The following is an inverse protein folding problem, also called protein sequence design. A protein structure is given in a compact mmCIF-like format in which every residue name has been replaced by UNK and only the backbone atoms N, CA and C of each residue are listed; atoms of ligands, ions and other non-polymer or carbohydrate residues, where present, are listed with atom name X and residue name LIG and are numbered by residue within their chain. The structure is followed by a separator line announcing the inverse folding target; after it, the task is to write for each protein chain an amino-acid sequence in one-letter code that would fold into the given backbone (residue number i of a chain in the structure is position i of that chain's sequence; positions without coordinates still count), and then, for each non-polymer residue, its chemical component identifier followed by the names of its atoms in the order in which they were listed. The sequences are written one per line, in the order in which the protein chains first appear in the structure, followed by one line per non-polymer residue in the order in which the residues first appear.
data_IF_275994122704
#
_entry.id   IF_275994122704
#
_cell.length_a   1.000
_cell.length_b   1.000
_cell.length_c   1.000
_cell.angle_alpha   90.00
_cell.angle_beta   90.00
_cell.angle_gamma   90.00
#
_symmetry.space_group_name_H-M   'P 1'
#
loop_
_entity.id
_entity.type
_entity.pdbx_description
1 polymer ?
#
# COMPACT_ATOMS: atom_id res chain seq x y z
N UNK A 1 47.74 -4.06 16.53
CA UNK A 1 46.37 -3.39 17.59
C UNK A 1 45.22 -4.85 17.32
N UNK A 2 44.99 -5.01 18.81
CA UNK A 2 44.00 -6.42 18.06
C UNK A 2 42.35 -5.47 18.82
N UNK A 3 42.34 -5.13 17.56
CA UNK A 3 40.59 -4.93 17.61
C UNK A 3 39.68 -5.99 17.48
N UNK A 4 39.57 -6.43 18.25
CA UNK A 4 38.47 -7.85 18.86
C UNK A 4 37.40 -6.91 19.05
N UNK A 5 36.10 -6.80 17.87
CA UNK A 5 34.86 -6.55 17.87
C UNK A 5 34.12 -7.47 18.76
N UNK A 6 33.53 -7.03 19.82
CA UNK A 6 32.91 -7.85 20.95
C UNK A 6 31.54 -7.70 20.60
N UNK A 7 30.96 -7.68 19.14
CA UNK A 7 29.33 -7.60 18.87
C UNK A 7 29.29 -8.85 20.03
N UNK A 8 28.57 -8.46 21.00
CA UNK A 8 27.90 -9.39 21.81
C UNK A 8 26.25 -9.23 21.03
N UNK A 9 26.25 -10.51 20.20
CA UNK A 9 24.88 -10.83 19.72
C UNK A 9 24.21 -11.36 20.40
N UNK A 10 23.80 -10.09 20.88
CA UNK A 10 22.38 -10.88 22.22
C UNK A 10 21.38 -11.75 21.75
N UNK A 11 20.96 -12.78 21.79
CA UNK A 11 20.06 -13.68 21.45
C UNK A 11 18.30 -12.82 21.78
N UNK A 12 18.22 -12.04 20.54
CA UNK A 12 16.84 -11.33 20.63
C UNK A 12 15.78 -12.66 19.98
N UNK A 13 14.74 -13.00 20.75
CA UNK A 13 13.47 -13.79 20.45
C UNK A 13 12.61 -12.81 19.57
N UNK A 14 12.64 -13.47 18.30
CA UNK A 14 11.34 -12.93 17.59
C UNK A 14 10.14 -13.04 18.21
N UNK A 15 10.00 -13.60 19.11
CA UNK A 15 8.38 -13.42 19.78
C UNK A 15 8.16 -12.50 20.37
N UNK A 16 9.10 -11.65 21.11
CA UNK A 16 8.92 -10.56 21.83
C UNK A 16 8.66 -9.41 20.93
N UNK A 17 8.66 -9.10 19.80
CA UNK A 17 8.54 -8.38 18.83
C UNK A 17 7.23 -8.74 17.89
N UNK A 18 6.19 -9.66 18.21
CA UNK A 18 4.96 -10.13 17.48
C UNK A 18 4.17 -9.55 17.74
N UNK A 19 3.87 -8.46 18.10
CA UNK A 19 2.59 -6.65 17.78
C UNK A 19 3.41 -6.37 16.83
N UNK A 20 4.28 -6.27 16.50
CA UNK A 20 4.64 -5.19 15.53
C UNK A 20 4.76 -5.79 14.43
N UNK A 21 5.10 -7.04 14.41
CA UNK A 21 5.20 -7.83 13.12
C UNK A 21 3.26 -8.23 12.70
N UNK A 22 2.45 -8.25 13.19
CA UNK A 22 1.45 -8.53 13.25
C UNK A 22 0.76 -6.95 12.47
N UNK A 23 0.96 -6.03 12.85
CA UNK A 23 0.87 -4.49 12.58
C UNK A 23 1.46 -4.81 11.20
N UNK A 24 2.60 -4.54 11.26
CA UNK A 24 3.47 -4.90 9.59
C UNK A 24 2.86 -5.57 8.65
N UNK A 25 2.14 -6.76 8.78
CA UNK A 25 1.45 -7.78 8.00
C UNK A 25 0.38 -7.00 7.52
N UNK A 26 -0.59 -6.73 8.78
CA UNK A 26 -1.97 -6.58 8.49
C UNK A 26 -1.58 -5.06 7.29
N UNK A 27 -1.20 -4.21 7.69
CA UNK A 27 -0.82 -3.13 6.97
C UNK A 27 -0.47 -3.19 5.73
N UNK A 28 0.47 -4.12 5.45
CA UNK A 28 1.17 -4.27 3.83
C UNK A 28 0.21 -5.01 3.41
N UNK A 29 -0.82 -5.95 4.01
CA UNK A 29 -2.00 -6.83 3.46
C UNK A 29 -2.79 -6.06 2.36
N UNK A 30 -3.31 -4.62 3.42
CA UNK A 30 -4.24 -3.87 3.43
C UNK A 30 -3.81 -3.21 1.96
N UNK A 31 -2.36 -2.86 2.08
CA UNK A 31 -2.02 -1.66 0.53
C UNK A 31 -1.93 -2.62 -0.29
N UNK A 32 -1.33 -3.84 0.02
CA UNK A 32 -1.34 -4.51 -1.73
C UNK A 32 -2.69 -5.18 -1.96
N UNK A 33 -3.61 -5.21 -1.26
CA UNK A 33 -5.02 -5.61 -1.75
C UNK A 33 -5.59 -4.08 -2.31
N UNK A 34 -5.47 -3.04 -1.70
CA UNK A 34 -5.75 -1.68 -2.09
C UNK A 34 -5.44 -1.67 -3.77
N UNK A 35 -4.05 -1.32 -3.36
CA UNK A 35 -3.06 -1.11 -4.72
C UNK A 35 -3.77 -2.32 -5.77
N UNK A 36 -3.64 -3.84 -5.75
CA UNK A 36 -4.01 -4.65 -6.76
C UNK A 36 -5.39 -4.63 -6.92
N UNK A 37 -6.21 -4.36 -5.88
CA UNK A 37 -8.07 -3.93 -6.48
C UNK A 37 -8.03 -3.31 -7.78
N UNK A 38 -7.16 -1.99 -7.82
CA UNK A 38 -7.00 -1.19 -8.69
C UNK A 38 -6.29 -1.31 -10.07
N UNK A 39 -4.95 -1.41 -9.70
CA UNK A 39 -3.96 -1.63 -10.75
C UNK A 39 -3.43 -2.78 -12.10
N UNK A 40 -4.20 -3.82 -10.95
CA UNK A 40 -4.03 -5.37 -11.69
C UNK A 40 -5.32 -5.20 -12.77
N UNK A 41 -5.78 -4.56 -12.65
CA UNK A 41 -7.32 -4.50 -13.64
C UNK A 41 -7.40 -3.57 -14.45
N UNK A 42 -6.77 -2.58 -13.86
CA UNK A 42 -7.28 -0.92 -14.62
C UNK A 42 -7.06 -0.58 -16.07
N UNK A 43 -6.24 -1.58 -16.86
CA UNK A 43 -6.08 -1.39 -17.82
C UNK A 43 -7.28 -2.34 -19.03
N UNK A 44 -7.98 -2.98 -18.15
CA UNK A 44 -8.60 -3.66 -19.11
C UNK A 44 -9.84 -2.81 -18.57
N UNK A 45 -10.12 -2.22 -17.42
CA UNK A 45 -11.39 -1.50 -17.23
C UNK A 45 -11.34 -0.36 -17.63
N UNK A 46 -9.91 0.37 -18.51
CA UNK A 46 -9.86 1.57 -18.57
C UNK A 46 -10.15 1.24 -20.38
N UNK A 47 -9.93 0.59 -20.93
CA UNK A 47 -10.22 0.24 -22.33
C UNK A 47 -11.62 -0.45 -22.67
N UNK A 48 -12.32 -1.25 -21.25
CA UNK A 48 -13.35 -1.08 -21.35
C UNK A 48 -14.59 0.19 -21.42
N UNK A 49 -13.89 1.43 -20.51
CA UNK A 49 -14.21 2.72 -20.82
C UNK A 49 -14.39 3.28 -21.79
N UNK A 50 -13.77 2.74 -22.88
CA UNK A 50 -13.37 3.81 -23.82
C UNK A 50 -11.83 3.98 -24.76
N UNK A 51 -11.10 3.84 -23.20
CA UNK A 51 -9.76 4.21 -23.12
C UNK A 51 -8.94 3.89 -24.74
N UNK A 52 -8.33 4.64 -25.80
CA UNK A 52 -7.25 3.85 -26.44
C UNK A 52 -5.78 2.82 -25.52
N UNK A 53 -5.82 1.97 -26.26
CA UNK A 53 -4.97 0.94 -25.96
C UNK A 53 -3.63 2.14 -25.58
N UNK A 54 -3.20 2.47 -26.90
CA UNK A 54 -1.59 3.07 -26.46
C UNK A 54 -1.49 4.52 -25.42
N UNK A 55 -2.90 5.41 -25.36
CA UNK A 55 -3.64 6.14 -24.10
C UNK A 55 -3.42 4.79 -22.83
N UNK A 56 -3.87 3.83 -22.20
CA UNK A 56 -3.34 3.61 -20.85
C UNK A 56 -2.28 3.09 -21.12
N UNK A 57 -1.57 2.31 -22.03
CA UNK A 57 0.12 2.19 -21.66
C UNK A 57 0.74 3.39 -21.22
N UNK A 58 0.49 4.44 -22.00
CA UNK A 58 1.14 6.02 -21.33
C UNK A 58 0.40 6.24 -20.22
N UNK A 59 -0.46 6.41 -19.78
CA UNK A 59 -1.17 6.57 -18.70
C UNK A 59 -0.58 5.42 -17.13
N UNK A 60 -0.29 4.10 -17.55
CA UNK A 60 0.57 3.91 -16.51
C UNK A 60 2.17 3.88 -16.32
N UNK A 61 2.39 4.44 -17.84
CA UNK A 61 3.86 4.54 -17.63
C UNK A 61 3.96 5.91 -16.88
N UNK A 62 3.57 6.58 -16.79
CA UNK A 62 3.20 8.13 -16.11
C UNK A 62 3.03 7.77 -14.56
N UNK A 63 2.34 6.85 -14.29
CA UNK A 63 1.44 6.74 -12.76
C UNK A 63 2.90 5.94 -12.33
N UNK A 64 3.98 5.09 -12.87
CA UNK A 64 4.68 4.39 -12.24
C UNK A 64 6.45 5.46 -12.24
N UNK A 65 6.06 6.81 -12.99
CA UNK A 65 6.85 7.25 -12.85
C UNK A 65 6.79 8.71 -11.67
N UNK A 66 5.74 8.68 -11.18
CA UNK A 66 4.79 9.34 -10.15
C UNK A 66 5.06 8.58 -8.64
N UNK A 67 4.61 7.11 -9.42
CA UNK A 67 4.85 6.56 -8.04
C UNK A 67 5.98 6.25 -7.26
N UNK A 68 7.04 6.06 -8.30
CA UNK A 68 8.58 6.10 -8.35
C UNK A 68 9.01 7.10 -7.24
N UNK A 69 8.28 8.35 -7.72
CA UNK A 69 9.17 9.93 -7.15
C UNK A 69 8.51 10.41 -6.07
N UNK A 70 6.91 9.74 -6.00
CA UNK A 70 6.25 9.81 -4.89
C UNK A 70 6.95 9.04 -3.47
N UNK A 71 7.52 8.28 -3.27
CA UNK A 71 8.94 7.07 -2.16
C UNK A 71 9.46 7.81 -1.86
N UNK A 72 10.21 8.51 -2.86
CA UNK A 72 11.45 9.96 -2.51
C UNK A 72 10.84 10.52 -1.56
N UNK A 73 9.55 11.78 -2.12
CA UNK A 73 8.83 12.60 -1.43
C UNK A 73 8.73 12.47 -0.14
N UNK A 74 7.68 11.29 -0.18
CA UNK A 74 7.17 10.85 1.44
C UNK A 74 8.38 10.36 2.17
N UNK A 75 9.26 10.03 1.84
CA UNK A 75 10.53 9.29 2.59
C UNK A 75 10.97 10.79 3.25
N UNK A 76 11.18 11.83 2.34
CA UNK A 76 11.55 12.89 2.83
C UNK A 76 10.80 13.88 3.57
N UNK A 77 9.36 13.83 3.16
CA UNK A 77 8.25 14.27 3.93
C UNK A 77 8.28 13.97 5.77
N UNK A 78 8.50 12.67 5.43
CA UNK A 78 8.46 12.13 6.84
C UNK A 78 9.52 12.49 8.22
N UNK A 79 10.60 13.17 7.83
CA UNK A 79 11.69 13.41 8.47
C UNK A 79 10.83 15.24 9.39
N UNK A 80 10.16 15.47 8.54
CA UNK A 80 9.37 16.94 8.65
C UNK A 80 7.63 16.83 9.63
N UNK A 81 7.31 15.84 8.63
CA UNK A 81 5.41 16.05 9.17
C UNK A 81 5.03 14.63 10.20
N UNK A 82 5.89 13.97 10.20
CA UNK A 82 5.98 12.43 10.93
C UNK A 82 5.30 11.47 10.39
N UNK A 83 5.65 10.45 10.62
CA UNK A 83 5.35 9.47 9.82
C UNK A 83 4.27 8.79 9.65
N UNK A 84 3.41 8.44 10.88
CA UNK A 84 2.08 8.46 10.89
C UNK A 84 0.99 9.28 10.50
N UNK A 85 1.33 10.32 10.13
CA UNK A 85 0.20 11.67 9.73
C UNK A 85 0.15 11.50 8.08
N UNK A 86 1.55 11.03 7.77
CA UNK A 86 1.79 11.33 6.08
C UNK A 86 1.02 9.59 5.79
N UNK A 87 1.26 8.75 6.48
CA UNK A 87 0.41 7.54 5.98
C UNK A 87 -1.33 7.89 6.00
N UNK A 88 -1.67 8.59 7.30
CA UNK A 88 -3.19 8.92 7.44
C UNK A 88 -3.64 9.79 5.77
N UNK A 89 -2.49 11.30 5.58
CA UNK A 89 -2.88 11.68 4.45
C UNK A 89 -3.00 11.16 3.14
N UNK A 90 -1.93 9.96 3.00
CA UNK A 90 -1.98 9.45 2.17
C UNK A 90 -3.01 8.08 1.95
N UNK A 91 -3.56 7.57 3.23
CA UNK A 91 -4.82 6.76 3.05
C UNK A 91 -6.23 7.78 2.49
N UNK A 92 -6.50 8.36 2.82
CA UNK A 92 -7.31 9.58 2.39
C UNK A 92 -7.24 10.09 1.05
N UNK A 93 -5.68 10.31 0.53
CA UNK A 93 -5.71 10.39 -0.90
C UNK A 93 -6.22 9.46 -2.12
N UNK A 94 -5.61 8.08 -1.02
CA UNK A 94 -5.97 6.94 -1.61
C UNK A 94 -7.75 6.38 -1.93
N UNK A 95 -8.19 6.99 -1.12
CA UNK A 95 -9.78 6.72 -1.12
C UNK A 95 -10.72 7.63 -1.82
N UNK A 96 -9.95 8.83 -1.99
CA UNK A 96 -10.52 10.07 -3.29
C UNK A 96 -9.92 9.06 -4.45
N UNK A 97 -8.77 8.71 -4.85
CA UNK A 97 -8.12 8.44 -5.86
C UNK A 97 -9.03 6.91 -6.05
N UNK A 98 -9.40 6.47 -5.92
CA UNK A 98 -9.59 5.00 -6.08
C UNK A 98 -11.07 5.51 -6.77
N UNK A 99 -11.72 6.21 -6.33
CA UNK A 99 -13.18 6.39 -6.74
C UNK A 99 -13.09 7.73 -8.07
N UNK A 100 -12.13 7.94 -7.83
CA UNK A 100 -12.06 8.94 -8.81
C UNK A 100 -11.57 8.19 -10.44
N UNK A 101 -10.29 7.34 -10.17
CA UNK A 101 -10.05 5.69 -10.87
C UNK A 101 -10.97 4.95 -11.40
N UNK A 102 -11.81 4.65 -10.59
CA UNK A 102 -12.82 3.56 -11.31
C UNK A 102 -14.17 4.50 -10.51
N UNK A 103 -14.75 5.09 -11.44
CA UNK A 103 -15.72 5.91 -10.96
C UNK A 103 -16.79 4.87 -11.17
N UNK A 104 -17.91 5.19 -10.01
CA UNK A 104 -19.23 4.47 -9.80
C UNK A 104 -20.33 5.66 -10.71
N UNK A 105 -20.15 6.07 -10.79
CA UNK A 105 -20.83 6.79 -12.11
C UNK A 105 -21.01 7.61 -13.03
N UNK A 106 -21.50 7.26 -13.77
CA UNK A 106 -21.61 7.39 -15.81
C UNK A 106 -20.55 8.37 -15.92
N UNK A 107 -21.14 9.36 -15.38
CA UNK A 107 -21.10 11.13 -15.91
C UNK A 107 -19.60 11.42 -15.70
N UNK A 108 -18.66 10.82 -14.46
CA UNK A 108 -17.35 10.59 -14.16
C UNK A 108 -16.47 9.67 -14.64
N UNK A 109 -17.02 8.73 -16.13
CA UNK A 109 -16.32 7.55 -16.81
C UNK A 109 -15.49 8.79 -17.80
N UNK A 110 -15.37 9.75 -17.59
CA UNK A 110 -14.08 10.51 -18.19
C UNK A 110 -12.62 10.53 -18.35
N UNK A 111 -12.05 10.51 -19.71
CA UNK A 111 -10.74 10.33 -19.66
C UNK A 111 -9.86 11.13 -18.73
N UNK A 112 -10.47 12.80 -18.55
CA UNK A 112 -9.33 13.55 -17.63
C UNK A 112 -9.71 12.98 -15.95
N UNK A 113 -10.56 12.91 -15.77
CA UNK A 113 -11.45 12.33 -14.35
C UNK A 113 -10.61 10.59 -13.95
N UNK A 114 -10.97 10.32 -14.88
CA UNK A 114 -10.09 8.86 -14.62
C UNK A 114 -8.48 8.37 -14.12
N UNK A 115 -8.02 9.35 -15.38
CA UNK A 115 -6.53 9.74 -15.40
C UNK A 115 -5.86 10.36 -14.51
N UNK A 116 -6.42 11.58 -13.74
CA UNK A 116 -6.14 12.24 -12.57
C UNK A 116 -6.18 11.38 -11.68
N UNK A 117 -7.78 10.35 -11.15
CA UNK A 117 -7.67 9.23 -10.36
C UNK A 117 -6.69 8.56 -10.37
N UNK A 118 -5.94 7.94 -11.22
CA UNK A 118 -4.78 7.27 -11.79
C UNK A 118 -3.64 7.75 -10.94
N UNK A 119 -3.33 9.01 -11.30
CA UNK A 119 -2.04 10.00 -11.16
C UNK A 119 -2.12 10.05 -9.56
N UNK A 120 -3.03 10.58 -9.01
CA UNK A 120 -3.92 10.75 -7.62
C UNK A 120 -3.14 9.41 -7.08
N UNK A 121 -4.02 8.36 -7.04
CA UNK A 121 -3.70 7.27 -6.70
C UNK A 121 -1.98 6.90 -6.51
N UNK A 122 -1.58 7.13 -7.46
CA UNK A 122 -0.19 6.55 -7.58
C UNK A 122 1.00 7.46 -7.01
N UNK A 123 0.66 9.09 -6.85
CA UNK A 123 1.28 9.90 -6.05
C UNK A 123 0.74 9.83 -4.13
N UNK A 124 -0.81 8.80 -3.99
CA UNK A 124 -0.62 9.12 -2.62
C UNK A 124 -0.32 7.74 -1.96
N UNK A 125 0.19 6.68 -3.41
CA UNK A 125 0.66 5.22 -2.74
C UNK A 125 2.01 5.42 -2.24
N UNK A 126 2.57 6.73 -2.10
CA UNK A 126 4.09 7.22 -1.87
C UNK A 126 3.88 6.93 -0.17
N UNK A 127 3.39 6.92 0.25
CA UNK A 127 3.69 6.52 2.32
C UNK A 127 3.41 4.68 2.40
N UNK A 128 3.39 4.12 1.37
CA UNK A 128 3.15 2.46 1.31
C UNK A 128 4.70 2.42 2.17
N UNK A 129 5.91 2.63 1.06
CA UNK A 129 7.19 2.32 2.26
C UNK A 129 7.56 3.28 3.79
N UNK A 130 6.56 4.04 3.74
CA UNK A 130 6.37 4.20 5.39
C UNK A 130 6.55 3.16 6.24
N UNK A 131 5.47 2.24 5.86
CA UNK A 131 4.73 1.10 6.90
C UNK A 131 6.40 0.53 6.88
N UNK A 132 6.99 -0.03 6.07
CA UNK A 132 8.61 -0.91 6.06
C UNK A 132 9.18 -0.20 6.99
N UNK A 133 9.34 1.50 7.13
CA UNK A 133 10.15 2.25 7.28
C UNK A 133 9.91 2.33 9.28
N UNK A 134 8.51 2.34 9.55
CA UNK A 134 8.38 1.70 10.95
C UNK A 134 8.59 0.95 11.73
N UNK A 135 8.28 -0.31 10.57
CA UNK A 135 8.44 -1.56 11.23
C UNK A 135 10.14 -1.89 11.58
N UNK A 136 10.86 -1.53 10.73
CA UNK A 136 12.12 -1.35 10.41
C UNK A 136 12.62 -1.08 11.89
N UNK A 137 11.89 0.13 12.33
CA UNK A 137 12.72 1.01 13.36
C UNK A 137 12.24 0.55 14.75
N UNK A 138 11.06 -0.04 14.87
CA UNK A 138 10.38 -0.56 15.78
C UNK A 138 11.22 -1.58 16.49
N UNK A 139 12.04 -2.52 15.94
CA UNK A 139 12.62 -3.76 16.06
C UNK A 139 14.10 -3.50 16.08
N UNK A 140 15.18 -4.33 16.76
CA UNK A 140 16.42 -4.19 16.53
C UNK A 140 17.37 -5.26 15.23
N UNK A 141 18.17 -4.96 14.90
CA UNK A 141 18.57 -5.12 13.57
C UNK A 141 18.17 -6.41 13.18
N UNK A 142 18.96 -7.21 14.69
CA UNK A 142 18.66 -8.81 14.55
C UNK A 142 17.51 -9.99 13.93
N UNK A 143 16.32 -8.62 13.91
CA UNK A 143 15.13 -9.42 13.58
C UNK A 143 14.64 -8.84 12.86
N UNK A 144 14.92 -7.41 11.90
CA UNK A 144 14.28 -6.59 11.53
C UNK A 144 13.93 -6.90 10.00
N UNK A 145 15.28 -7.74 8.94
CA UNK A 145 14.78 -8.31 8.12
C UNK A 145 13.96 -9.80 8.13
N UNK A 146 13.68 -10.51 9.03
CA UNK A 146 12.62 -11.15 9.04
C UNK A 146 11.16 -10.86 9.22
N UNK A 147 11.00 -9.44 9.98
CA UNK A 147 9.92 -8.86 10.19
C UNK A 147 9.06 -8.48 8.94
N UNK A 148 9.98 -7.31 8.82
CA UNK A 148 9.69 -6.40 7.57
C UNK A 148 9.89 -7.43 6.01
N UNK A 149 10.24 -8.34 5.45
CA UNK A 149 10.52 -9.30 4.54
C UNK A 149 9.01 -10.09 4.62
N UNK A 150 8.81 -10.71 6.00
CA UNK A 150 7.94 -11.38 6.24
C UNK A 150 6.22 -10.78 5.89
N UNK A 151 6.27 -9.87 6.11
CA UNK A 151 5.03 -8.89 6.11
C UNK A 151 5.25 -8.53 4.83
N UNK A 152 5.82 -8.00 4.43
CA UNK A 152 6.08 -7.68 2.99
C UNK A 152 5.42 -8.73 1.79
N UNK A 153 6.18 -10.25 2.42
CA UNK A 153 5.56 -11.20 1.63
C UNK A 153 4.41 -11.64 1.73
N UNK A 154 3.60 -11.45 3.15
CA UNK A 154 2.36 -11.94 3.08
C UNK A 154 1.30 -10.56 3.04
N UNK A 155 1.99 -9.70 2.75
CA UNK A 155 1.12 -8.73 2.11
C UNK A 155 0.67 -8.99 1.02
N UNK A 156 2.21 -9.18 0.17
CA UNK A 156 1.81 -9.23 -1.66
C UNK A 156 0.91 -10.85 -2.16
N UNK A 157 1.11 -11.58 -1.24
CA UNK A 157 0.20 -12.82 -1.43
C UNK A 157 -1.16 -12.42 -1.19
N UNK A 158 -1.38 -12.19 -0.34
CA UNK A 158 -3.39 -11.37 0.12
C UNK A 158 -3.51 -10.59 -1.09
N UNK A 159 -2.52 -9.56 -1.34
CA UNK A 159 -3.08 -8.81 -2.61
C UNK A 159 -3.55 -9.29 -4.17
N UNK A 160 -2.22 -10.72 -4.58
CA UNK A 160 -2.47 -11.30 -5.25
C UNK A 160 -4.10 -12.46 -5.40
N UNK A 161 -4.31 -12.78 -3.74
CA UNK A 161 -5.61 -13.34 -3.96
C UNK A 161 -6.56 -12.16 -4.25
N UNK A 162 -6.35 -11.32 -3.81
CA UNK A 162 -7.57 -10.35 -4.41
C UNK A 162 -7.62 -10.32 -5.83
N UNK A 163 -6.14 -9.96 -6.12
CA UNK A 163 -6.64 -9.92 -7.66
C UNK A 163 -7.06 -11.08 -8.30
N UNK A 164 -7.02 -12.24 -7.94
CA UNK A 164 -7.79 -13.65 -8.55
C UNK A 164 -9.14 -13.36 -8.19
N UNK A 165 -9.69 -13.06 -7.03
CA UNK A 165 -10.82 -12.51 -6.57
C UNK A 165 -11.57 -11.78 -7.41
N UNK A 166 -10.74 -10.54 -7.93
CA UNK A 166 -11.84 -9.89 -8.82
C UNK A 166 -11.99 -9.86 -10.10
N UNK A 167 -10.94 -11.11 -10.79
CA UNK A 167 -11.41 -11.91 -11.73
C UNK A 167 -12.49 -12.94 -11.73
N UNK A 168 -13.07 -13.90 -10.43
CA UNK A 168 -13.82 -14.00 -10.88
C UNK A 168 -15.23 -13.54 -10.32
N UNK A 169 -15.02 -12.00 -10.02
CA UNK A 169 -16.33 -10.96 -9.78
C UNK A 169 -16.66 -10.35 -11.42
N UNK A 170 -15.50 -10.14 -12.10
CA UNK A 170 -15.81 -9.99 -13.34
C UNK A 170 -16.41 -11.20 -14.11
N UNK A 171 -16.16 -12.35 -13.97
CA UNK A 171 -16.45 -13.38 -14.61
C UNK A 171 -17.94 -13.76 -13.72
N UNK A 172 -18.89 -13.32 -13.02
CA UNK A 172 -19.51 -13.50 -12.36
C UNK A 172 -21.16 -12.46 -12.49
N UNK A 173 -20.34 -11.45 -12.42
CA UNK A 173 -21.05 -9.91 -12.74
C UNK A 173 -20.58 -8.92 -13.75
N UNK A 174 -19.49 -8.94 -14.19
CA UNK A 174 -18.94 -8.40 -15.55
C UNK A 174 -18.17 -7.29 -15.22
N UNK A 175 -17.44 -6.50 -15.86
CA UNK A 175 -16.82 -5.58 -16.22
C UNK A 175 -17.29 -4.06 -15.43
N UNK A 176 -18.93 -4.00 -15.72
CA UNK A 176 -19.04 -2.74 -15.60
C UNK A 176 -20.04 -2.67 -14.01
N UNK A 177 -19.80 -3.77 -13.21
CA UNK A 177 -19.63 -3.60 -11.92
C UNK A 177 -18.51 -3.57 -11.04
N UNK A 178 -17.67 -3.87 -11.36
CA UNK A 178 -16.19 -3.80 -11.10
C UNK A 178 -16.02 -2.82 -10.27
N UNK A 179 -16.15 -1.26 -10.41
CA UNK A 179 -15.88 -0.06 -9.48
C UNK A 179 -16.72 -0.24 -8.09
N UNK A 180 -17.86 -0.96 -7.86
CA UNK A 180 -18.77 -0.88 -6.82
C UNK A 180 -17.79 -2.57 -5.85
N UNK A 181 -17.14 -3.44 -6.44
CA UNK A 181 -16.60 -3.91 -5.57
C UNK A 181 -15.16 -3.71 -5.41
N UNK A 182 -14.52 -2.50 -6.02
CA UNK A 182 -12.84 -2.33 -5.79
C UNK A 182 -13.37 -1.04 -4.75
N UNK A 183 -14.40 -0.16 -5.02
CA UNK A 183 -14.42 0.91 -3.58
C UNK A 183 -14.38 0.26 -2.53
N UNK A 184 -15.33 -1.31 -2.22
CA UNK A 184 -15.54 -1.63 -1.18
C UNK A 184 -14.67 -2.25 -0.43
N UNK A 185 -13.41 -3.31 -1.51
CA UNK A 185 -12.27 -3.91 -1.25
C UNK A 185 -11.10 -2.66 -0.84
N UNK A 186 -11.34 -1.42 -1.35
CA UNK A 186 -10.44 -0.13 -1.06
C UNK A 186 -10.38 -0.11 0.28
N UNK A 187 -12.06 0.20 0.54
CA UNK A 187 -12.38 0.66 1.80
C UNK A 187 -11.94 -0.21 2.97
N UNK A 188 -12.44 -1.22 2.63
CA UNK A 188 -12.17 -2.39 4.16
C UNK A 188 -10.72 -2.41 4.16
N UNK A 189 -9.48 -2.50 2.88
CA UNK A 189 -8.48 -2.72 3.11
C UNK A 189 -7.40 -1.40 3.71
N UNK A 190 -7.78 -0.20 3.45
CA UNK A 190 -7.42 0.85 3.74
C UNK A 190 -7.50 0.94 5.51
N UNK A 191 -9.22 0.35 5.56
CA UNK A 191 -9.28 0.59 6.70
C UNK A 191 -8.50 -0.38 7.88
N UNK A 192 -8.23 -1.50 7.23
CA UNK A 192 -6.75 -2.65 7.77
C UNK A 192 -5.91 -1.73 8.16
N UNK A 193 -5.01 -0.86 7.36
CA UNK A 193 -3.99 -0.23 7.21
C UNK A 193 -4.07 1.16 8.42
N UNK A 194 -5.54 1.89 8.24
CA UNK A 194 -5.83 2.93 9.24
C UNK A 194 -5.61 2.09 10.71
N UNK A 195 -5.97 1.13 10.95
CA UNK A 195 -6.58 0.50 12.33
C UNK A 195 -4.79 -0.51 12.55
N UNK A 196 -4.31 -0.82 11.75
CA UNK A 196 -2.55 -1.32 12.23
C UNK A 196 -1.97 0.07 12.47
N UNK A 197 -1.97 1.25 11.53
CA UNK A 197 -1.32 1.74 12.29
C UNK A 197 -1.58 2.97 13.65
N UNK A 198 -2.97 2.94 13.74
CA UNK A 198 -3.31 3.50 14.63
C UNK A 198 -3.09 2.98 16.64
N UNK A 199 -2.99 1.27 16.03
CA UNK A 199 -2.87 1.10 17.20
C UNK A 199 -1.30 0.21 16.85
N UNK A 200 -1.07 0.99 16.71
CA UNK A 200 0.73 0.82 16.72
C UNK A 200 1.82 0.91 18.03
N UNK A 201 2.15 -0.70 18.57
CA UNK A 201 2.15 -0.71 19.62
C UNK A 201 3.37 0.30 19.65
N UNK A 202 3.67 1.06 21.28
CA UNK A 202 4.47 1.80 21.88
C UNK A 202 5.47 1.29 21.88
N UNK A 203 6.70 2.05 21.66
CA UNK A 203 8.37 1.40 21.83
C UNK A 203 8.35 1.00 23.16
N UNK A 204 8.69 -0.19 23.21
CA UNK A 204 8.77 -0.86 24.92
C UNK A 204 10.59 -0.04 25.05
N UNK A 205 10.08 0.71 25.81
CA UNK A 205 11.78 1.60 25.97
C UNK A 205 12.22 0.39 27.18
N UNK A 206 13.30 0.26 27.17
CA UNK A 206 14.49 -0.67 27.83
C UNK A 206 13.47 -0.89 29.08
N UNK A 207 12.96 -1.86 29.88
CA UNK A 207 12.86 -2.14 31.16
C UNK A 207 14.45 -2.73 31.21
N UNK A 208 15.38 -2.05 31.39
CA UNK A 208 16.22 -2.08 32.21
C UNK A 208 15.97 -2.96 33.82
#
# INVERSE_FOLDING_TARGET
EEFKPSVVAQKVRVRDYFPYFIRASLAMSGMFIAYLAVFSIYPDFASFSGFPAYYVGLLMAIANAIQGSSYVIFGRLSYMFGVFKLIYVGIAGLLVASFLSMPIFTPLKALPIMSAGVYLYAFAVGFWPLISGIAASSVPPEVRAFLTGTAYNIGAVAGGIVSALIGGIIEAFGMASLPYFVDGIEFASLAVVFVSMFTWPMKIENRA
#
